data_IF_469106721968
#
_entry.id   IF_469106721968
#
_cell.length_a   1.000
_cell.length_b   1.000
_cell.length_c   1.000
_cell.angle_alpha   90.00
_cell.angle_beta   90.00
_cell.angle_gamma   90.00
#
_symmetry.space_group_name_H-M   'P 1'
#
loop_
_entity.id
_entity.type
_entity.pdbx_description
1 polymer ?
#
# COMPACT_ATOMS: atom_id res chain seq x y z
N UNK A 1 11.75 2.26 -40.91
CA UNK A 1 10.75 2.66 -40.09
C UNK A 1 10.43 2.05 -38.96
N UNK A 2 10.41 2.27 -37.27
CA UNK A 2 9.79 2.27 -36.48
C UNK A 2 8.29 1.64 -36.20
N UNK A 3 7.76 0.62 -36.10
CA UNK A 3 6.72 0.05 -35.99
C UNK A 3 6.35 0.68 -34.60
N UNK A 4 4.99 1.64 -34.51
CA UNK A 4 4.63 1.86 -33.06
C UNK A 4 4.54 0.86 -32.27
N UNK A 5 4.90 0.61 -31.11
CA UNK A 5 4.91 0.12 -30.01
C UNK A 5 3.50 -0.30 -29.18
N UNK A 6 2.83 -0.98 -30.00
CA UNK A 6 1.38 -1.35 -29.28
C UNK A 6 1.49 -2.29 -28.13
N UNK A 7 1.38 -1.14 -27.18
CA UNK A 7 1.73 -1.48 -25.67
C UNK A 7 0.04 -2.58 -25.78
N UNK A 8 0.47 -3.69 -24.37
CA UNK A 8 -0.95 -4.48 -24.18
C UNK A 8 -2.17 -3.96 -24.03
N UNK A 9 -3.49 -4.36 -24.86
CA UNK A 9 -4.73 -3.68 -24.45
C UNK A 9 -4.91 -3.73 -23.01
N UNK A 10 -4.98 -2.91 -22.12
CA UNK A 10 -5.34 -2.78 -21.24
C UNK A 10 -6.63 -2.79 -21.02
N UNK A 11 -7.94 -3.41 -20.52
CA UNK A 11 -8.82 -3.43 -20.57
C UNK A 11 -9.37 -2.47 -19.39
N UNK A 12 -10.34 -1.36 -19.68
CA UNK A 12 -10.42 0.07 -18.25
C UNK A 12 -11.09 -0.39 -18.08
N UNK A 13 -11.95 -2.20 -17.68
CA UNK A 13 -13.03 -2.50 -16.74
C UNK A 13 -11.99 -3.10 -15.72
N UNK A 14 -11.28 -3.57 -15.81
CA UNK A 14 -10.06 -4.21 -15.18
C UNK A 14 -9.12 -3.56 -14.03
N UNK A 15 -8.96 -2.19 -14.37
CA UNK A 15 -7.86 -1.76 -13.48
C UNK A 15 -8.26 -0.58 -12.42
N UNK A 16 -8.71 -0.91 -11.00
CA UNK A 16 -9.13 0.18 -9.96
C UNK A 16 -7.89 0.83 -9.75
N UNK A 17 -7.31 1.39 -10.83
CA UNK A 17 -5.83 2.05 -10.71
C UNK A 17 -6.35 3.87 -10.29
N UNK A 18 -5.61 4.54 -9.95
CA UNK A 18 -5.87 5.79 -9.81
C UNK A 18 -5.60 6.91 -10.67
N UNK A 19 -6.55 7.72 -11.50
CA UNK A 19 -5.32 8.55 -12.83
C UNK A 19 -5.07 9.52 -12.17
N UNK A 20 -4.00 10.34 -12.95
CA UNK A 20 -3.67 11.55 -12.90
C UNK A 20 -4.44 12.57 -12.11
N UNK A 21 -5.74 12.63 -12.73
CA UNK A 21 -7.16 13.45 -12.17
C UNK A 21 -7.52 13.08 -10.75
N UNK A 22 -7.07 11.92 -10.10
CA UNK A 22 -7.64 11.38 -9.20
C UNK A 22 -6.71 12.45 -7.66
N UNK A 23 -5.53 12.04 -8.42
CA UNK A 23 -4.31 12.97 -7.63
C UNK A 23 -4.55 14.53 -7.50
N UNK A 24 -4.82 15.08 -8.60
CA UNK A 24 -4.78 16.34 -8.82
C UNK A 24 -5.99 16.47 -7.93
N UNK A 25 -7.52 16.10 -8.00
CA UNK A 25 -8.29 16.36 -7.40
C UNK A 25 -8.61 15.65 -5.96
N UNK A 26 -7.63 15.14 -5.52
CA UNK A 26 -7.36 14.56 -3.89
C UNK A 26 -8.73 13.24 -3.90
N UNK A 27 -9.44 12.58 -4.56
CA UNK A 27 -10.47 12.09 -4.60
C UNK A 27 -9.93 10.41 -5.09
N UNK A 28 -10.79 9.68 -3.85
CA UNK A 28 -10.56 8.40 -4.12
C UNK A 28 -11.23 7.53 -5.18
N UNK A 29 -10.18 6.97 -5.40
CA UNK A 29 -10.48 5.96 -7.00
C UNK A 29 -12.21 5.41 -6.18
N UNK A 30 -12.82 5.24 -6.96
CA UNK A 30 -14.18 4.69 -6.83
C UNK A 30 -14.00 3.31 -7.33
N UNK A 31 -13.82 1.94 -5.96
CA UNK A 31 -13.68 0.85 -6.49
C UNK A 31 -14.81 -0.03 -6.74
N UNK A 32 -15.08 -0.40 -7.59
CA UNK A 32 -15.91 -1.79 -7.76
C UNK A 32 -15.12 -2.95 -7.30
N UNK A 33 -15.23 -3.13 -5.96
CA UNK A 33 -14.77 -4.56 -4.91
C UNK A 33 -15.51 -6.19 -5.38
N UNK A 34 -14.92 -6.53 -5.92
CA UNK A 34 -15.11 -7.81 -5.83
C UNK A 34 -14.90 -8.50 -4.64
N UNK A 35 -15.15 -7.84 -3.39
CA UNK A 35 -14.68 -8.70 -2.13
C UNK A 35 -14.75 -9.99 -2.05
N UNK A 36 -13.57 -10.57 -2.49
CA UNK A 36 -13.38 -11.97 -2.07
C UNK A 36 -13.38 -12.57 -0.99
N UNK A 37 -14.29 -12.88 0.03
CA UNK A 37 -14.32 -12.93 1.52
C UNK A 37 -12.97 -13.49 2.02
N UNK A 38 -12.68 -14.58 1.30
CA UNK A 38 -11.30 -15.57 1.97
C UNK A 38 -9.95 -14.30 2.05
N UNK A 39 -9.48 -13.10 1.34
CA UNK A 39 -8.80 -12.22 1.19
C UNK A 39 -8.83 -10.90 2.18
N UNK A 40 -9.65 -10.89 2.60
CA UNK A 40 -10.08 -9.40 3.24
C UNK A 40 -8.75 -9.18 3.73
N UNK A 41 -7.69 -9.61 4.45
CA UNK A 41 -6.61 -8.73 5.11
C UNK A 41 -5.35 -8.84 4.17
N UNK A 42 -5.60 -9.31 2.85
CA UNK A 42 -4.77 -8.99 1.99
C UNK A 42 -5.07 -8.54 0.52
N UNK A 43 -5.58 -6.80 0.62
CA UNK A 43 -5.57 -6.68 0.01
C UNK A 43 -4.32 -5.69 -0.85
N UNK A 44 -3.59 -6.43 -1.48
CA UNK A 44 -2.76 -6.11 -2.41
C UNK A 44 -2.73 -5.02 -3.58
N UNK A 45 -2.03 -4.28 -4.05
CA UNK A 45 -1.81 -3.50 -4.89
C UNK A 45 -1.04 -4.43 -6.50
N UNK A 46 -1.56 -4.63 -7.69
CA UNK A 46 -1.07 -4.89 -8.50
C UNK A 46 0.04 -4.22 -9.42
N UNK A 47 0.42 -4.63 -9.91
CA UNK A 47 1.85 -4.16 -10.70
C UNK A 47 1.78 -2.42 -10.79
N UNK A 48 0.82 -2.38 -11.32
CA UNK A 48 0.08 -0.74 -11.97
C UNK A 48 0.47 0.21 -10.90
N UNK A 49 -0.55 -0.81 -9.61
CA UNK A 49 -0.92 0.46 -8.45
C UNK A 49 0.15 0.82 -7.55
N UNK A 50 1.11 -0.43 -7.47
CA UNK A 50 2.54 -0.41 -7.00
C UNK A 50 3.63 0.90 -7.95
N UNK A 51 3.18 0.50 -9.67
CA UNK A 51 4.09 1.56 -10.00
C UNK A 51 3.54 2.57 -9.81
N UNK A 52 2.11 3.26 -9.96
CA UNK A 52 2.05 4.35 -9.10
C UNK A 52 2.21 5.04 -8.11
N UNK A 53 1.82 4.32 -6.98
CA UNK A 53 2.81 4.65 -6.02
C UNK A 53 4.09 4.71 -5.55
N UNK A 54 5.17 4.58 -6.57
CA UNK A 54 6.45 4.76 -6.33
C UNK A 54 6.87 5.90 -7.43
N UNK A 55 5.33 6.15 -8.63
CA UNK A 55 6.36 7.71 -9.14
C UNK A 55 5.50 8.27 -8.45
N UNK A 56 4.29 8.68 -7.81
CA UNK A 56 3.67 9.39 -7.54
C UNK A 56 4.69 10.42 -5.89
N UNK A 57 4.98 8.87 -5.38
CA UNK A 57 6.06 9.38 -4.24
C UNK A 57 7.11 9.92 -4.25
N UNK A 58 8.14 9.48 -5.74
CA UNK A 58 9.09 10.19 -6.05
C UNK A 58 9.10 11.50 -5.73
N UNK A 59 7.61 12.53 -6.77
CA UNK A 59 7.50 13.47 -6.94
C UNK A 59 7.07 14.67 -5.76
N UNK A 60 7.32 13.43 -4.29
CA UNK A 60 6.71 14.42 -3.46
C UNK A 60 5.21 14.05 -3.04
N UNK A 61 4.34 13.46 -3.45
CA UNK A 61 3.11 12.98 -2.76
C UNK A 61 3.56 12.29 -1.73
N UNK A 62 2.96 12.65 -0.33
CA UNK A 62 2.77 12.10 1.06
C UNK A 62 1.99 10.79 0.95
N UNK A 63 1.95 9.50 2.21
CA UNK A 63 1.94 7.96 1.98
C UNK A 63 0.44 8.51 2.01
N UNK A 64 0.05 9.09 3.26
CA UNK A 64 -1.38 9.24 3.72
C UNK A 64 -2.21 9.88 2.39
N UNK A 65 -1.78 10.52 1.61
CA UNK A 65 -2.71 10.65 0.72
C UNK A 65 -2.98 9.67 -0.83
N UNK A 66 -1.43 8.88 -1.24
CA UNK A 66 -1.96 7.93 -1.82
C UNK A 66 -2.51 7.06 -1.54
N UNK A 67 -2.65 6.79 -0.02
CA UNK A 67 -3.71 5.49 0.73
C UNK A 67 -4.75 5.59 0.69
N UNK A 68 -4.86 6.68 0.86
CA UNK A 68 -6.63 7.20 0.76
C UNK A 68 -7.00 7.70 -1.04
N UNK A 69 -6.59 8.72 -1.46
CA UNK A 69 -6.36 7.85 -3.09
C UNK A 69 -6.80 6.76 -3.47
N UNK A 70 -6.22 6.15 -3.43
CA UNK A 70 -6.10 4.30 -3.79
C UNK A 70 -6.95 3.20 -2.68
N UNK A 71 -7.51 3.95 -2.05
CA UNK A 71 -8.31 2.88 -1.23
C UNK A 71 -7.95 1.74 -0.26
N UNK A 72 -6.80 2.18 -0.11
CA UNK A 72 -6.09 1.11 0.25
C UNK A 72 -5.38 1.89 1.89
N UNK A 73 -4.59 0.60 2.47
CA UNK A 73 -4.18 1.39 4.26
C UNK A 73 -2.82 1.66 3.47
N UNK A 74 -2.38 3.08 4.89
CA UNK A 74 -1.32 3.03 4.57
C UNK A 74 0.00 2.24 4.62
N UNK A 75 0.29 0.81 5.14
CA UNK A 75 1.06 -0.10 5.33
C UNK A 75 1.23 -0.91 4.02
N UNK A 76 0.02 -0.87 3.29
CA UNK A 76 0.21 -1.19 1.98
C UNK A 76 1.13 -0.62 1.09
N UNK A 77 0.55 0.88 1.15
CA UNK A 77 1.63 1.74 0.55
C UNK A 77 2.91 1.75 0.82
N UNK A 78 3.32 1.64 1.78
CA UNK A 78 4.73 1.30 2.81
C UNK A 78 5.16 0.14 2.02
N UNK A 79 5.06 -0.80 1.85
CA UNK A 79 5.36 -2.12 1.33
C UNK A 79 5.42 -1.92 -0.16
N UNK A 80 4.78 -0.94 -0.81
CA UNK A 80 5.17 -1.21 -2.13
C UNK A 80 5.97 -0.34 -2.44
N UNK A 81 6.26 1.38 -1.68
CA UNK A 81 7.66 2.05 -1.62
C UNK A 81 8.89 0.76 -1.60
N UNK A 82 8.94 0.31 -0.39
CA UNK A 82 9.85 -1.22 -0.13
C UNK A 82 10.42 -1.90 -1.63
N UNK A 83 9.77 -1.97 -2.24
CA UNK A 83 9.94 -2.86 -3.75
C UNK A 83 11.21 -3.96 -3.45
N UNK A 84 10.55 -4.52 -1.92
CA UNK A 84 11.36 -5.68 -2.00
C UNK A 84 11.27 -6.86 -2.86
N UNK A 85 12.33 -6.83 -3.74
CA UNK A 85 11.79 -8.14 -4.52
C UNK A 85 11.84 -9.59 -3.82
N UNK A 86 11.08 -10.55 -4.29
CA UNK A 86 10.93 -11.79 -4.08
C UNK A 86 12.02 -12.69 -4.74
N UNK A 87 12.85 -13.33 -3.51
CA UNK A 87 14.22 -14.08 -3.72
C UNK A 87 14.93 -13.70 -4.84
N UNK A 88 14.89 -14.04 -6.20
CA UNK A 88 15.88 -13.33 -7.05
C UNK A 88 15.51 -12.68 -7.89
N UNK A 89 14.33 -11.51 -7.92
CA UNK A 89 13.82 -10.70 -8.76
C UNK A 89 14.58 -9.27 -8.77
N UNK A 90 15.12 -9.00 -9.82
CA UNK A 90 15.43 -7.67 -9.53
C UNK A 90 14.53 -6.37 -9.23
N UNK A 91 14.93 -5.85 -8.08
CA UNK A 91 13.97 -4.68 -7.88
C UNK A 91 13.66 -3.70 -9.07
N UNK A 92 12.11 -3.35 -8.92
CA UNK A 92 11.76 -2.43 -10.22
C UNK A 92 12.56 -1.18 -10.09
N UNK A 93 12.89 -0.65 -11.49
CA UNK A 93 13.34 0.95 -11.30
C UNK A 93 12.60 1.89 -11.28
N UNK A 94 12.00 2.96 -10.85
CA UNK A 94 11.29 3.55 -11.25
C UNK A 94 10.84 3.83 -13.06
N UNK A 95 12.11 3.78 -13.52
CA UNK A 95 12.01 4.29 -15.09
C UNK A 95 11.17 2.81 -15.82
N UNK A 96 10.96 1.72 -15.00
CA UNK A 96 10.39 1.23 -15.82
C UNK A 96 9.01 0.74 -15.39
N UNK A 97 8.92 1.56 -14.34
CA UNK A 97 7.46 1.98 -13.80
C UNK A 97 6.21 2.71 -14.90
N UNK A 98 6.75 3.68 -15.46
CA UNK A 98 6.07 4.31 -16.67
C UNK A 98 5.64 3.19 -17.96
N UNK A 99 6.39 1.75 -17.99
CA UNK A 99 5.92 0.84 -19.02
C UNK A 99 4.28 0.46 -17.98
N UNK A 100 4.49 0.62 -17.01
CA UNK A 100 3.29 -0.28 -16.56
C UNK A 100 2.00 0.60 -16.22
N UNK A 101 2.09 1.92 -16.41
CA UNK A 101 0.83 3.02 -16.23
C UNK A 101 0.17 3.79 -17.38
N UNK A 102 -0.61 4.64 -16.96
CA UNK A 102 -1.11 5.54 -18.32
C UNK A 102 0.06 6.30 -18.82
N UNK A 103 0.25 6.53 -20.09
CA UNK A 103 1.03 7.67 -20.60
C UNK A 103 1.40 9.08 -19.97
N UNK A 104 -0.57 8.99 -19.49
CA UNK A 104 -0.76 10.27 -19.01
C UNK A 104 0.20 11.02 -17.71
N UNK A 105 0.69 9.73 -16.39
CA UNK A 105 1.69 9.64 -15.81
C UNK A 105 3.36 10.28 -16.13
N UNK A 106 3.61 9.92 -17.34
CA UNK A 106 4.90 10.73 -17.73
C UNK A 106 5.02 12.12 -18.02
N UNK A 107 3.51 12.57 -17.97
CA UNK A 107 3.27 13.92 -18.52
C UNK A 107 3.45 14.93 -17.38
N UNK A 108 2.42 14.21 -16.19
CA UNK A 108 2.30 15.10 -14.92
C UNK A 108 3.20 15.02 -14.19
N UNK A 109 3.90 13.81 -14.16
CA UNK A 109 5.45 13.13 -13.14
C UNK A 109 6.46 12.79 -13.94
N UNK A 110 6.87 13.62 -14.50
CA UNK A 110 8.56 13.46 -15.52
C UNK A 110 9.07 12.69 -15.10
N UNK A 111 9.52 11.56 -15.34
CA UNK A 111 10.90 11.03 -14.97
C UNK A 111 11.96 11.89 -14.13
N UNK A 112 12.36 11.78 -12.73
CA UNK A 112 13.03 12.26 -12.48
C UNK A 112 14.53 12.12 -12.52
N UNK A 113 15.84 12.36 -13.39
CA UNK A 113 16.77 12.26 -13.86
C UNK A 113 17.55 11.72 -12.45
N UNK A 114 18.22 11.10 -12.52
CA UNK A 114 18.96 9.75 -11.76
C UNK A 114 19.73 11.23 -10.48
N UNK A 115 20.33 12.10 -10.72
CA UNK A 115 20.76 12.84 -9.82
C UNK A 115 20.48 13.77 -9.32
N UNK A 116 18.93 13.84 -9.48
CA UNK A 116 17.77 14.35 -8.10
C UNK A 116 17.25 13.77 -7.88
N UNK A 117 16.91 12.11 -7.41
CA UNK A 117 16.33 11.06 -6.56
C UNK A 117 17.01 11.19 -5.42
N UNK A 118 18.42 10.94 -5.22
CA UNK A 118 19.18 10.98 -3.96
C UNK A 118 18.94 12.23 -3.59
N UNK A 119 18.99 13.41 -3.73
CA UNK A 119 18.62 14.58 -2.94
C UNK A 119 18.00 14.70 -1.74
N UNK A 120 16.52 14.20 -1.98
CA UNK A 120 15.28 14.31 -1.36
C UNK A 120 15.33 13.67 -0.15
N UNK A 121 16.05 12.33 0.17
CA UNK A 121 15.61 11.70 1.20
C UNK A 121 16.65 12.21 2.13
N UNK A 122 17.59 12.62 1.95
CA UNK A 122 18.63 12.78 2.77
C UNK A 122 18.19 14.36 2.99
N UNK A 123 17.70 14.99 2.50
CA UNK A 123 17.02 16.28 3.67
C UNK A 123 16.22 16.36 4.37
N UNK A 124 15.08 15.11 3.79
CA UNK A 124 14.04 14.61 4.86
C UNK A 124 14.63 14.22 6.20
N UNK A 125 15.31 13.58 6.55
CA UNK A 125 16.22 12.96 7.42
C UNK A 125 17.14 14.43 8.05
N UNK A 126 17.21 15.47 7.55
CA UNK A 126 17.95 16.50 8.28
C UNK A 126 16.96 17.45 8.59
N UNK A 127 15.91 17.67 8.58
CA UNK A 127 14.93 18.41 9.13
C UNK A 127 14.07 18.19 10.45
N UNK A 128 14.32 16.59 10.80
CA UNK A 128 13.61 15.68 11.76
C UNK A 128 14.82 16.23 12.83
N UNK A 129 15.26 17.30 12.93
CA UNK A 129 15.88 17.17 14.51
C UNK A 129 15.01 17.53 15.28
N UNK A 130 15.06 16.54 16.79
CA UNK A 130 13.57 17.26 17.39
C UNK A 130 13.97 18.63 17.85
N UNK A 131 13.01 19.35 17.41
CA UNK A 131 13.01 20.83 17.84
C UNK A 131 12.37 20.25 19.98
N UNK A 132 13.89 20.06 20.71
CA UNK A 132 13.64 20.32 21.83
C UNK A 132 12.22 21.26 22.82
N UNK A 133 10.89 21.17 22.35
CA UNK A 133 9.97 21.82 23.45
C UNK A 133 10.21 21.54 24.59
N UNK A 134 10.75 22.69 25.31
CA UNK A 134 10.88 22.74 26.45
C UNK A 134 9.01 22.85 26.88
N UNK A 135 8.60 21.88 27.18
CA UNK A 135 7.66 21.25 28.60
C UNK A 135 7.28 21.99 29.80
N UNK A 136 6.49 23.20 29.22
CA UNK A 136 6.56 23.68 30.74
C UNK A 136 5.40 22.98 31.36
N UNK A 137 6.10 22.24 32.33
CA UNK A 137 5.41 21.63 32.91
C UNK A 137 4.53 22.05 34.14
N UNK A 138 3.10 22.89 33.89
CA UNK A 138 2.24 23.54 34.64
C UNK A 138 1.93 22.06 35.74
N UNK A 139 2.45 21.77 36.57
CA UNK A 139 1.67 21.14 37.35
C UNK A 139 0.04 21.55 38.07
N UNK A 140 -0.94 21.19 37.45
CA UNK A 140 -2.27 21.82 37.74
C UNK A 140 -2.73 20.16 38.96
N UNK A 141 -2.28 20.65 40.32
CA UNK A 141 -2.90 19.68 41.46
C UNK A 141 -4.28 19.63 41.00
N UNK A 142 -5.39 18.42 42.13
CA UNK A 142 -6.32 18.20 42.30
C UNK A 142 -7.11 17.30 40.90
N UNK A 143 -7.91 16.58 40.99
CA UNK A 143 -8.66 15.91 41.97
C UNK A 143 -8.85 14.65 41.46
N UNK A 144 -9.01 14.14 43.04
CA UNK A 144 -8.75 12.79 43.19
C UNK A 144 -10.59 12.10 42.77
N UNK A 145 -10.76 11.26 42.00
CA UNK A 145 -12.04 10.49 41.66
C UNK A 145 -12.11 9.33 42.25
N UNK A 146 -12.58 8.77 43.13
CA UNK A 146 -12.34 7.02 43.25
C UNK A 146 -13.03 5.96 42.27
N UNK A 147 -12.38 4.89 42.62
CA UNK A 147 -11.60 4.09 41.80
C UNK A 147 -12.76 2.98 42.19
N UNK A 148 -14.36 2.60 41.18
CA UNK A 148 -14.84 1.87 41.22
C UNK A 148 -14.48 0.32 40.73
N UNK A 149 -14.17 -0.25 41.71
CA UNK A 149 -13.48 -1.97 41.47
C UNK A 149 -14.76 -2.79 40.31
N UNK A 150 -14.20 -2.79 39.13
CA UNK A 150 -15.61 -3.77 39.07
C UNK A 150 -14.56 -5.18 38.71
N UNK A 151 -15.15 -6.47 39.62
CA UNK A 151 -15.27 -7.22 39.82
C UNK A 151 -14.84 -8.11 38.55
N UNK A 152 -13.84 -9.50 37.82
CA UNK A 152 -13.85 -9.98 37.04
C UNK A 152 -14.38 -10.98 36.52
N UNK A 153 -15.76 -10.88 36.10
CA UNK A 153 -16.75 -11.85 35.93
C UNK A 153 -15.68 -13.26 34.53
N UNK A 154 -15.44 -14.34 35.62
CA UNK A 154 -15.06 -15.64 35.48
C UNK A 154 -15.92 -15.97 34.32
N UNK A 155 -15.81 -16.06 32.95
CA UNK A 155 -16.49 -17.26 32.20
C UNK A 155 -15.37 -18.24 31.64
N UNK A 156 -15.38 -19.47 32.38
CA UNK A 156 -14.51 -20.57 31.69
C UNK A 156 -15.53 -21.56 31.07
N UNK A 157 -14.62 -22.48 30.25
CA UNK A 157 -15.29 -22.35 28.62
C UNK A 157 -15.45 -23.71 28.34
N UNK A 158 -16.73 -23.88 27.45
CA UNK A 158 -17.15 -25.21 26.80
C UNK A 158 -18.05 -25.12 25.51
N UNK A 159 -17.24 -24.64 24.76
CA UNK A 159 -18.01 -25.07 23.07
C UNK A 159 -16.81 -26.05 22.36
N UNK A 160 -16.87 -27.23 22.54
CA UNK A 160 -17.29 -28.75 21.71
C UNK A 160 -16.96 -28.10 20.29
N UNK A 161 -15.82 -27.98 19.79
CA UNK A 161 -15.42 -27.64 17.98
C UNK A 161 -15.07 -29.35 18.17
N UNK A 162 -16.06 -30.06 16.96
CA UNK A 162 -15.44 -31.32 16.44
C UNK A 162 -14.18 -31.04 15.57
N UNK A 163 -13.49 -32.09 15.10
CA UNK A 163 -11.94 -31.61 14.63
C UNK A 163 -13.28 -32.08 13.07
N UNK A 164 -12.00 -31.27 12.16
CA UNK A 164 -12.77 -31.44 10.72
C UNK A 164 -11.90 -32.42 10.41
N UNK A 165 -13.05 -33.04 9.20
CA UNK A 165 -12.81 -34.30 8.59
C UNK A 165 -11.36 -34.33 7.49
N UNK A 166 -10.34 -34.81 7.90
CA UNK A 166 -9.44 -35.06 7.23
C UNK A 166 -9.71 -35.54 5.99
N UNK A 167 -9.26 -34.47 4.78
CA UNK A 167 -9.23 -34.29 3.89
C UNK A 167 -8.05 -35.58 3.02
N UNK A 168 -7.91 -36.77 2.56
CA UNK A 168 -7.68 -37.52 2.21
C UNK A 168 -7.25 -36.91 0.77
N UNK A 169 -5.72 -36.96 0.66
CA UNK A 169 -4.89 -37.16 -0.59
C UNK A 169 -5.71 -37.68 -1.39
N UNK A 170 -6.25 -37.38 -2.52
CA UNK A 170 -6.24 -37.88 -3.79
C UNK A 170 -5.37 -37.68 -4.83
N UNK A 171 -4.20 -37.81 -4.44
CA UNK A 171 -3.01 -38.38 -5.72
C UNK A 171 -3.69 -38.91 -6.58
N UNK A 172 -3.95 -37.87 -8.20
CA UNK A 172 -4.38 -38.72 -9.13
C UNK A 172 -2.93 -37.97 -10.38
N UNK A 173 -1.64 -38.60 -10.66
CA UNK A 173 -1.25 -38.62 -12.01
C UNK A 173 -1.54 -39.05 -13.12
N UNK A 174 -2.02 -38.10 -13.75
CA UNK A 174 -1.95 -38.29 -15.57
C UNK A 174 -1.02 -37.90 -16.45
N UNK A 175 -0.08 -38.57 -16.55
CA UNK A 175 0.47 -38.49 -18.12
C UNK A 175 -0.38 -38.63 -18.69
N UNK A 176 -0.25 -37.53 -19.84
CA UNK A 176 -0.79 -38.07 -21.26
C UNK A 176 0.49 -37.95 -22.67
N UNK A 177 0.39 -38.52 -23.27
CA UNK A 177 1.51 -38.41 -24.18
C UNK A 177 1.50 -37.27 -25.21
#
# INVERSE_FOLDING_TARGET
MPTPFKGPKIHPEDCNNPTCEHFARNRPVEKHFVISPRLFDQRCLDRAGRAICRIVYAHGVKIETIAHISCVSDDTVRRALQNKPRFDEQPDTIENDYAYVDPEYSVQYPPISSHQSHGRHARRKAEEKPKKVKTIIHATQADTKPRINREPSIIDPSEDTPPPPNKLDARSPSPCH
#
